data_IF_105476500734
#
_entry.id   IF_105476500734
#
_cell.length_a   1.000
_cell.length_b   1.000
_cell.length_c   1.000
_cell.angle_alpha   90.00
_cell.angle_beta   90.00
_cell.angle_gamma   90.00
#
_symmetry.space_group_name_H-M   'P 1'
#
loop_
_entity.id
_entity.type
_entity.pdbx_description
1 polymer ?
#
# COMPACT_ATOMS: atom_id res chain seq x y z
N UNK A 1 8.38 -32.34 -0.76
CA UNK A 1 7.45 -32.45 -2.08
C UNK A 1 8.09 -33.70 -3.50
N UNK A 2 7.09 -34.16 -3.92
CA UNK A 2 6.85 -34.76 -5.23
C UNK A 2 7.02 -34.58 -6.17
N UNK A 3 7.45 -32.41 -6.56
CA UNK A 3 7.78 -31.99 -7.79
C UNK A 3 8.90 -32.20 -8.21
N UNK A 4 9.13 -32.35 -9.37
CA UNK A 4 10.55 -32.61 -10.37
C UNK A 4 11.03 -30.97 -9.94
N UNK A 5 12.18 -31.10 -9.80
CA UNK A 5 12.82 -30.08 -9.44
C UNK A 5 13.10 -29.00 -10.84
N UNK A 6 12.95 -29.51 -11.36
CA UNK A 6 13.16 -28.71 -13.07
C UNK A 6 11.96 -28.10 -13.16
N UNK A 7 10.68 -28.40 -12.66
CA UNK A 7 9.63 -27.32 -12.99
C UNK A 7 9.36 -26.49 -11.41
N UNK A 8 10.37 -26.39 -10.30
CA UNK A 8 10.25 -25.53 -9.41
C UNK A 8 10.42 -23.69 -9.91
N UNK A 9 11.29 -23.29 -10.83
CA UNK A 9 11.44 -22.21 -11.51
C UNK A 9 9.77 -22.06 -12.20
N UNK A 10 9.19 -23.19 -12.79
CA UNK A 10 8.44 -22.77 -13.32
C UNK A 10 7.11 -22.28 -12.30
N UNK A 11 7.04 -23.41 -11.29
CA UNK A 11 5.91 -22.75 -10.54
C UNK A 11 6.47 -21.24 -9.69
N UNK A 12 7.76 -21.20 -9.79
CA UNK A 12 7.69 -19.54 -9.08
C UNK A 12 7.82 -18.60 -10.17
N UNK A 13 7.71 -19.18 -11.21
CA UNK A 13 7.36 -17.68 -12.17
C UNK A 13 5.91 -17.77 -12.29
N UNK A 14 5.17 -18.73 -12.25
CA UNK A 14 3.50 -18.55 -11.86
C UNK A 14 3.37 -17.72 -10.87
N UNK A 15 3.98 -17.39 -9.43
CA UNK A 15 3.76 -17.17 -8.61
C UNK A 15 3.96 -15.30 -8.68
N UNK A 16 5.61 -15.48 -9.33
CA UNK A 16 5.62 -14.21 -9.63
C UNK A 16 4.83 -13.11 -10.82
N UNK A 17 4.27 -14.02 -11.72
CA UNK A 17 3.20 -13.16 -12.76
C UNK A 17 1.98 -12.81 -11.94
N UNK A 18 1.86 -13.62 -10.71
CA UNK A 18 0.23 -13.29 -10.01
C UNK A 18 0.64 -12.00 -9.34
N UNK A 19 1.87 -11.95 -8.67
CA UNK A 19 2.59 -10.76 -7.56
C UNK A 19 1.69 -9.35 -8.10
N UNK A 20 1.85 -9.12 -9.61
CA UNK A 20 1.29 -7.74 -9.38
C UNK A 20 -0.17 -7.61 -9.80
N UNK A 21 -0.98 -8.46 -9.53
CA UNK A 21 -2.45 -8.90 -10.13
C UNK A 21 -3.00 -9.14 -8.40
N UNK A 22 -3.30 -8.29 -7.31
CA UNK A 22 -3.37 -9.05 -6.32
C UNK A 22 -4.93 -9.34 -5.93
N UNK A 23 -5.77 -9.85 -4.86
CA UNK A 23 -7.39 -10.46 -5.48
C UNK A 23 -8.28 -9.72 -5.08
N UNK A 24 -7.88 -8.32 -4.46
CA UNK A 24 -8.47 -7.82 -3.60
C UNK A 24 -9.23 -5.90 -4.56
N UNK A 25 -8.54 -5.90 -5.46
CA UNK A 25 -8.67 -4.37 -6.35
C UNK A 25 -7.32 -4.38 -7.08
N UNK A 26 -6.88 -5.57 -7.55
CA UNK A 26 -5.50 -5.81 -8.70
C UNK A 26 -4.00 -4.90 -8.79
N UNK A 27 -4.07 -4.46 -7.08
CA UNK A 27 -2.73 -3.64 -6.77
C UNK A 27 -1.72 -4.81 -6.28
N UNK A 28 -0.38 -5.00 -6.87
CA UNK A 28 0.59 -5.31 -6.56
C UNK A 28 0.75 -5.87 -5.01
N UNK A 29 0.93 -7.40 -5.17
CA UNK A 29 0.76 -7.61 -3.52
C UNK A 29 2.11 -7.58 -2.66
N UNK A 30 2.59 -7.61 -2.16
CA UNK A 30 3.93 -6.98 -1.03
C UNK A 30 3.94 -8.03 0.27
N UNK A 31 5.05 -8.00 0.81
CA UNK A 31 5.14 -8.72 1.82
C UNK A 31 4.78 -10.42 2.09
N UNK A 32 5.12 -10.95 1.16
CA UNK A 32 4.65 -12.70 0.83
C UNK A 32 5.78 -13.19 0.62
N UNK A 33 5.78 -14.77 2.05
CA UNK A 33 6.62 -15.69 1.86
C UNK A 33 5.89 -16.73 1.58
N UNK A 34 6.30 -17.12 0.20
CA UNK A 34 5.55 -18.68 -0.27
C UNK A 34 6.81 -19.89 -0.24
N UNK A 35 5.87 -21.16 0.11
CA UNK A 35 6.84 -21.98 0.52
C UNK A 35 5.93 -23.31 -0.10
N UNK A 36 6.90 -23.53 -1.14
CA UNK A 36 6.44 -24.72 -2.21
C UNK A 36 6.70 -26.25 -1.07
N UNK A 37 5.86 -26.65 -0.02
CA UNK A 37 6.36 -27.74 0.03
C UNK A 37 5.95 -29.35 -0.23
N UNK A 38 4.70 -29.49 -1.24
CA UNK A 38 4.46 -30.55 -1.55
C UNK A 38 3.84 -30.56 -3.11
N UNK A 39 3.74 -31.41 -3.77
CA UNK A 39 2.82 -31.35 -5.16
C UNK A 39 2.54 -32.90 -5.73
N UNK A 40 2.33 -32.82 -6.41
CA UNK A 40 2.15 -34.16 -7.83
C UNK A 40 2.59 -33.64 -8.78
N UNK A 41 2.36 -34.68 -9.61
CA UNK A 41 2.39 -35.08 -11.15
C UNK A 41 2.43 -35.90 -11.87
N UNK A 42 2.12 -35.73 -12.90
CA UNK A 42 1.84 -36.99 -13.84
C UNK A 42 2.71 -37.24 -15.08
N UNK A 43 3.48 -38.15 -15.70
CA UNK A 43 4.50 -38.32 -16.72
C UNK A 43 4.23 -37.46 -17.57
N UNK A 44 3.55 -37.38 -18.60
CA UNK A 44 2.64 -37.68 -19.62
C UNK A 44 2.32 -36.21 -19.78
N UNK A 45 1.40 -35.56 -18.59
CA UNK A 45 0.60 -34.39 -19.18
C UNK A 45 1.07 -33.29 -18.42
N UNK A 46 1.79 -33.55 -17.37
CA UNK A 46 2.90 -32.47 -16.59
C UNK A 46 3.92 -31.85 -17.47
N UNK A 47 3.53 -30.42 -17.32
CA UNK A 47 4.63 -29.86 -18.83
C UNK A 47 5.00 -28.19 -17.55
N UNK A 48 5.74 -27.47 -18.12
CA UNK A 48 6.75 -26.36 -17.65
C UNK A 48 4.96 -25.04 -17.44
N UNK A 49 4.29 -25.32 -18.58
CA UNK A 49 3.50 -24.11 -18.73
C UNK A 49 2.43 -24.87 -17.46
N UNK A 50 2.09 -26.10 -16.96
CA UNK A 50 0.60 -26.76 -15.92
C UNK A 50 1.34 -26.33 -14.60
N UNK A 51 2.64 -26.77 -14.29
CA UNK A 51 3.09 -26.00 -12.93
C UNK A 51 3.16 -24.46 -12.73
N UNK A 52 3.58 -23.87 -14.07
CA UNK A 52 3.20 -22.55 -13.92
C UNK A 52 2.05 -21.70 -13.55
N UNK A 53 1.38 -22.24 -14.18
CA UNK A 53 -0.48 -22.39 -14.05
C UNK A 53 -1.28 -22.55 -12.76
N UNK A 54 -0.45 -23.76 -12.28
CA UNK A 54 -0.65 -24.11 -11.18
C UNK A 54 -0.36 -23.32 -9.89
N UNK A 55 0.76 -22.49 -10.02
CA UNK A 55 1.74 -21.90 -9.03
C UNK A 55 0.80 -20.08 -8.77
N UNK A 56 0.62 -20.31 -10.17
CA UNK A 56 -0.69 -18.70 -9.84
C UNK A 56 -1.82 -19.01 -9.40
N UNK A 57 -2.43 -20.12 -9.77
CA UNK A 57 -3.53 -20.64 -9.43
C UNK A 57 -4.18 -20.75 -7.80
N UNK A 58 -2.24 -21.30 -6.85
CA UNK A 58 -2.48 -21.60 -5.79
C UNK A 58 -1.83 -20.56 -4.75
N UNK A 59 -1.44 -19.40 -5.32
CA UNK A 59 -1.03 -18.19 -5.40
C UNK A 59 -2.42 -17.20 -4.62
N UNK A 60 -3.11 -17.38 -5.33
CA UNK A 60 -4.25 -16.41 -5.80
C UNK A 60 -4.93 -17.05 -4.66
N UNK A 61 -5.80 -18.56 -4.50
CA UNK A 61 -6.68 -19.33 -3.64
C UNK A 61 -5.56 -18.66 -2.59
N UNK A 62 -4.83 -19.08 -2.23
CA UNK A 62 -3.64 -18.66 -0.83
C UNK A 62 -4.15 -17.15 -0.07
N UNK A 63 -3.91 -16.82 -1.38
CA UNK A 63 -4.63 -15.13 -0.74
C UNK A 63 -5.63 -14.67 -0.56
N UNK A 64 -6.64 -15.11 -1.34
CA UNK A 64 -8.11 -15.03 -0.65
C UNK A 64 -8.49 -15.62 0.31
N UNK A 65 -7.96 -16.71 0.99
CA UNK A 65 -7.88 -17.25 2.11
C UNK A 65 -7.08 -17.11 3.60
N UNK A 66 -5.86 -15.86 2.82
CA UNK A 66 -4.91 -15.42 3.94
C UNK A 66 -5.36 -14.24 4.53
N UNK A 67 -7.21 -12.96 4.75
CA UNK A 67 -7.42 -12.12 4.93
C UNK A 67 -6.63 -11.44 4.73
N UNK A 68 -6.44 -10.67 3.62
CA UNK A 68 -5.41 -10.06 2.76
C UNK A 68 -5.97 -8.47 3.19
N UNK A 69 -4.98 -7.50 3.49
CA UNK A 69 -5.54 -5.88 3.83
C UNK A 69 -4.90 -5.65 2.24
N UNK A 70 -5.48 -4.18 1.82
CA UNK A 70 -5.24 -3.13 1.15
C UNK A 70 -4.02 -2.52 2.06
N UNK A 71 -3.04 -1.99 1.71
CA UNK A 71 -1.90 -0.84 1.76
C UNK A 71 -2.12 0.43 1.19
N UNK A 72 -1.92 1.25 2.35
CA UNK A 72 -1.45 2.45 1.37
C UNK A 72 -0.10 3.04 2.20
N UNK A 73 0.53 3.99 0.98
CA UNK A 73 1.75 4.77 1.45
C UNK A 73 1.80 5.58 2.75
N UNK A 74 3.08 5.61 3.73
CA UNK A 74 2.74 6.44 4.51
C UNK A 74 4.18 7.37 4.48
N UNK A 75 3.49 9.25 4.39
CA UNK A 75 4.81 9.47 4.18
C UNK A 75 5.58 10.08 5.54
N UNK A 76 6.81 10.25 5.65
CA UNK A 76 7.79 11.09 6.84
C UNK A 76 7.37 12.35 6.43
N UNK A 77 6.32 13.14 6.97
CA UNK A 77 6.78 14.53 6.86
C UNK A 77 6.91 15.68 7.44
N UNK A 78 7.87 16.48 7.12
CA UNK A 78 8.51 17.27 8.00
C UNK A 78 8.14 18.84 7.69
N UNK A 79 7.79 19.70 8.77
CA UNK A 79 6.98 20.97 8.30
C UNK A 79 7.28 22.12 9.01
N UNK A 80 8.44 23.21 8.16
CA UNK A 80 8.80 24.13 9.10
C UNK A 80 8.04 25.69 9.09
N UNK A 81 7.64 26.26 10.42
CA UNK A 81 6.55 27.53 10.36
C UNK A 81 7.35 28.08 11.08
N UNK A 82 6.83 29.39 11.38
CA UNK A 82 6.80 30.61 12.91
C UNK A 82 5.95 29.81 13.76
N UNK A 83 6.16 29.80 14.71
CA UNK A 83 5.47 29.16 15.65
C UNK A 83 4.05 30.16 15.75
N UNK A 84 3.51 31.31 15.20
CA UNK A 84 2.51 32.04 15.11
C UNK A 84 1.47 31.20 14.20
N UNK A 85 2.05 30.25 13.72
CA UNK A 85 0.97 29.42 12.69
C UNK A 85 1.55 28.09 13.14
N UNK A 86 1.94 27.33 14.30
CA UNK A 86 2.20 25.70 14.70
C UNK A 86 0.82 25.22 14.90
N UNK A 87 -0.19 26.08 15.33
CA UNK A 87 -1.31 25.52 15.66
C UNK A 87 -2.27 24.97 14.47
N UNK A 88 -1.81 26.12 13.40
CA UNK A 88 -2.68 25.75 12.38
C UNK A 88 -2.37 24.55 11.57
N UNK A 89 -1.00 24.64 11.48
CA UNK A 89 -0.04 23.10 11.19
C UNK A 89 -1.11 22.43 11.24
N UNK A 90 -0.47 21.80 12.80
CA UNK A 90 -0.70 20.86 13.48
C UNK A 90 -1.60 20.16 13.58
N UNK A 91 -2.96 21.50 13.91
CA UNK A 91 -4.48 21.50 13.44
C UNK A 91 -4.73 20.64 12.18
N UNK A 92 -4.07 21.24 10.82
CA UNK A 92 -4.44 20.77 9.40
C UNK A 92 -3.88 19.32 9.00
N UNK A 93 -2.57 18.69 9.33
CA UNK A 93 -2.21 17.46 9.68
C UNK A 93 -2.79 16.78 10.26
N UNK A 94 -3.39 16.97 11.08
CA UNK A 94 -4.65 15.78 12.16
C UNK A 94 -5.30 15.21 11.40
N UNK A 95 -5.92 16.73 11.06
CA UNK A 95 -7.34 16.72 10.10
C UNK A 95 -6.89 15.85 8.77
N UNK A 96 -5.74 15.31 8.30
CA UNK A 96 -5.25 14.58 7.12
C UNK A 96 -4.88 13.52 7.74
N UNK A 97 -5.21 12.86 9.09
CA UNK A 97 -4.75 11.33 9.32
C UNK A 97 -3.61 11.54 9.98
N UNK A 98 -3.00 12.81 9.94
CA UNK A 98 -1.38 12.68 9.92
C UNK A 98 -1.22 12.34 11.63
N UNK A 99 -0.01 11.67 11.69
CA UNK A 99 0.34 11.70 13.09
C UNK A 99 1.73 12.28 13.51
N UNK A 100 1.25 13.08 14.45
CA UNK A 100 2.38 14.19 14.77
C UNK A 100 3.50 13.31 15.69
N UNK A 101 4.52 13.43 15.51
CA UNK A 101 5.46 12.48 16.39
C UNK A 101 6.65 13.22 16.99
N UNK A 102 7.15 14.28 16.38
CA UNK A 102 7.64 15.62 17.28
C UNK A 102 7.76 16.64 16.99
N UNK A 103 7.88 17.35 17.79
CA UNK A 103 7.43 19.14 17.67
C UNK A 103 9.17 19.30 18.40
N UNK A 104 10.16 20.65 17.46
CA UNK A 104 10.92 20.91 17.79
C UNK A 104 11.40 22.21 17.28
N UNK A 105 11.90 23.08 18.24
CA UNK A 105 12.64 24.58 18.03
C UNK A 105 13.77 24.47 16.97
N UNK A 106 13.82 25.65 16.15
CA UNK A 106 14.48 25.94 15.26
C UNK A 106 15.48 27.31 15.84
N UNK A 107 16.70 27.25 15.68
CA UNK A 107 17.74 28.39 15.97
C UNK A 107 16.92 29.46 14.68
N UNK A 108 16.48 30.25 15.83
CA UNK A 108 15.94 31.87 15.28
C UNK A 108 14.06 32.06 15.52
N UNK A 109 13.75 31.10 16.07
CA UNK A 109 12.25 31.43 16.46
C UNK A 109 11.47 30.10 15.88
N UNK A 110 11.65 29.84 14.60
CA UNK A 110 10.94 29.02 14.03
C UNK A 110 10.70 27.56 14.90
N UNK A 111 9.67 27.03 14.57
CA UNK A 111 9.11 25.24 14.69
C UNK A 111 9.58 24.41 13.59
N UNK A 112 9.90 22.74 13.70
CA UNK A 112 9.94 21.85 13.27
C UNK A 112 8.87 21.32 13.47
N UNK A 113 7.71 20.67 12.60
CA UNK A 113 6.62 19.49 13.16
C UNK A 113 7.11 18.47 12.28
N UNK A 114 7.30 17.13 12.52
CA UNK A 114 7.35 15.90 12.53
C UNK A 114 6.43 15.38 11.90
N UNK A 115 5.80 14.53 11.15
CA UNK A 115 4.27 13.75 11.03
C UNK A 115 4.21 12.85 10.06
N UNK A 116 3.96 11.49 10.29
CA UNK A 116 3.23 10.60 9.09
C UNK A 116 2.29 10.74 8.82
N UNK A 117 1.77 11.05 7.55
CA UNK A 117 0.60 11.35 7.25
C UNK A 117 0.75 10.06 5.51
N UNK A 118 -1.01 9.67 5.66
CA UNK A 118 -1.35 8.88 4.54
C UNK A 118 -1.00 10.17 2.57
N UNK A 119 -0.24 9.44 1.96
CA UNK A 119 0.27 10.01 0.74
C UNK A 119 -1.20 10.85 0.11
N UNK A 120 -2.25 9.72 -0.15
CA UNK A 120 -3.45 10.13 -0.55
C UNK A 120 -3.90 11.62 0.13
N UNK A 121 -3.73 11.88 1.53
CA UNK A 121 -3.85 13.16 1.87
C UNK A 121 -2.93 14.28 1.89
N UNK A 122 -1.81 13.77 0.91
CA UNK A 122 -1.09 14.79 0.75
C UNK A 122 -1.13 15.52 -0.15
N UNK A 123 -2.47 15.15 -1.30
CA UNK A 123 -2.37 15.90 -2.75
C UNK A 123 -2.85 17.59 -1.86
N UNK A 124 -2.09 18.42 -2.96
CA UNK A 124 -2.47 19.96 -2.87
C UNK A 124 -1.83 20.65 -1.49
N UNK A 125 -1.53 19.84 -0.25
CA UNK A 125 -0.81 20.48 0.65
C UNK A 125 -0.10 21.46 0.61
N UNK A 126 0.74 21.33 -0.58
CA UNK A 126 1.55 22.69 -0.31
C UNK A 126 1.24 23.89 -0.74
N UNK A 127 -0.28 24.04 -1.20
CA UNK A 127 -0.81 25.03 -1.68
C UNK A 127 -1.84 25.61 -0.52
N UNK A 128 -2.29 24.39 0.14
CA UNK A 128 -2.94 24.96 1.55
C UNK A 128 -1.90 25.14 3.01
N UNK A 129 -0.84 24.94 3.21
CA UNK A 129 0.05 25.04 3.89
C UNK A 129 0.67 26.77 3.74
N UNK A 130 0.99 27.28 2.01
CA UNK A 130 1.20 28.11 1.96
C UNK A 130 -0.35 29.31 2.43
N UNK A 131 -1.47 28.91 2.47
CA UNK A 131 -2.43 29.87 2.23
C UNK A 131 -2.78 30.07 4.41
N UNK A 132 -2.36 28.59 5.11
CA UNK A 132 -2.48 28.89 6.42
C UNK A 132 -1.52 29.67 7.53
N UNK A 133 -0.04 29.83 6.58
CA UNK A 133 1.06 30.09 7.30
C UNK A 133 1.60 31.47 6.56
N UNK A 134 0.31 32.15 5.50
CA UNK A 134 1.03 33.33 4.94
C UNK A 134 2.37 33.21 4.18
N UNK A 135 2.13 32.09 3.45
CA UNK A 135 3.81 31.37 2.87
C UNK A 135 4.91 31.30 3.51
N UNK A 136 4.77 31.34 4.96
CA UNK A 136 5.99 31.28 5.60
C UNK A 136 6.21 30.20 6.33
N UNK A 137 5.50 28.95 5.90
CA UNK A 137 6.10 27.49 6.18
C UNK A 137 6.50 26.81 4.63
N UNK A 138 7.25 25.82 4.92
CA UNK A 138 8.09 25.03 3.78
C UNK A 138 7.63 23.83 4.47
N UNK A 139 7.88 23.04 3.43
CA UNK A 139 7.54 21.40 3.46
C UNK A 139 7.90 20.47 2.59
N UNK A 140 8.61 19.11 3.28
CA UNK A 140 9.59 18.08 2.84
C UNK A 140 8.95 16.84 2.80
N UNK A 141 8.67 15.92 2.06
CA UNK A 141 7.88 14.44 2.51
C UNK A 141 9.09 13.29 1.88
N UNK A 142 9.15 12.38 2.54
CA UNK A 142 9.64 11.01 1.90
C UNK A 142 8.92 9.73 2.08
N UNK A 143 8.90 9.02 1.30
CA UNK A 143 8.38 7.88 1.35
C UNK A 143 8.93 7.09 2.76
N UNK A 144 8.06 6.66 4.00
CA UNK A 144 8.35 5.71 4.96
C UNK A 144 7.99 4.28 4.86
N UNK A 145 6.59 3.92 4.88
CA UNK A 145 6.76 2.34 4.83
C UNK A 145 5.27 2.47 4.38
N UNK A 146 4.25 1.11 4.01
CA UNK A 146 2.95 0.93 3.54
C UNK A 146 2.64 0.81 5.05
N UNK A 147 1.55 0.81 5.21
CA UNK A 147 0.31 0.89 6.31
C UNK A 147 -0.89 0.16 5.92
N UNK A 148 -1.61 -0.40 7.01
CA UNK A 148 -2.97 -1.12 6.32
C UNK A 148 -3.85 0.22 6.55
N UNK A 149 -4.82 0.28 5.10
CA UNK A 149 -5.78 1.17 4.53
C UNK A 149 -6.92 1.29 5.81
N UNK A 150 -7.82 1.62 6.28
CA UNK A 150 -8.57 2.19 7.15
C UNK A 150 -9.65 1.80 6.29
N UNK A 151 -10.24 0.89 7.05
CA UNK A 151 -11.38 0.00 6.37
C UNK A 151 -12.51 0.55 5.77
N UNK A 152 -12.77 1.76 5.94
CA UNK A 152 -13.70 2.64 5.05
C UNK A 152 -13.38 2.88 3.79
N UNK A 153 -11.66 3.12 3.50
CA UNK A 153 -11.00 3.45 2.55
C UNK A 153 -11.12 2.70 1.86
N UNK A 154 -10.71 1.40 2.52
CA UNK A 154 -10.26 -0.22 1.88
C UNK A 154 -11.72 -0.20 0.61
N UNK A 155 -12.47 -0.64 1.92
CA UNK A 155 -14.36 -0.88 1.47
C UNK A 155 -14.08 -0.10 -0.07
N UNK A 156 -14.14 1.58 0.03
CA UNK A 156 -14.34 1.87 -1.25
C UNK A 156 -13.58 1.92 -2.50
N UNK A 157 -12.71 1.53 -2.13
CA UNK A 157 -11.51 1.18 -3.39
C UNK A 157 -11.79 -0.32 -4.03
N UNK A 158 -11.88 -1.48 -3.03
CA UNK A 158 -12.17 -2.83 -3.46
C UNK A 158 -13.64 -2.51 -3.71
N UNK A 159 -14.74 -2.02 -3.94
CA UNK A 159 -16.03 -1.95 -4.63
C UNK A 159 -16.00 -1.64 -5.55
N UNK A 160 -15.10 -0.36 -5.68
CA UNK A 160 -14.73 0.29 -7.09
C UNK A 160 -14.12 -0.69 -8.35
N UNK A 161 -12.75 -1.28 -7.83
CA UNK A 161 -11.94 -1.34 -8.36
C UNK A 161 -11.45 -3.10 -8.47
N UNK A 162 -12.77 -4.05 -8.08
CA UNK A 162 -12.90 -5.36 -7.65
C UNK A 162 -12.75 -6.19 -9.27
N UNK A 163 -11.83 -6.95 -10.03
CA UNK A 163 -11.53 -7.60 -10.76
C UNK A 163 -12.58 -8.72 -11.00
N UNK A 164 -13.35 -8.98 -10.02
CA UNK A 164 -14.30 -10.10 -10.12
C UNK A 164 -15.40 -9.73 -9.87
N UNK A 165 -15.86 -8.24 -9.69
CA UNK A 165 -16.81 -7.28 -10.22
C UNK A 165 -16.94 -7.08 -11.35
N UNK A 166 -17.60 -7.81 -12.53
CA UNK A 166 -17.82 -7.23 -13.32
C UNK A 166 -18.38 -5.61 -13.56
N UNK A 167 -18.96 -5.25 -14.76
CA UNK A 167 -19.18 -3.60 -14.70
C UNK A 167 -20.88 -3.70 -14.24
N UNK A 168 -21.48 -3.69 -13.09
CA UNK A 168 -23.07 -3.79 -13.03
C UNK A 168 -22.97 -4.33 -11.68
N UNK A 169 -22.51 -4.68 -10.86
CA UNK A 169 -22.95 -4.49 -9.69
C UNK A 169 -23.78 -3.89 -8.86
N UNK A 170 -23.59 -2.72 -8.69
CA UNK A 170 -23.70 -1.50 -8.18
C UNK A 170 -25.33 -1.07 -8.41
N UNK A 171 -26.37 -1.33 -8.00
CA UNK A 171 -27.98 -1.18 -7.94
C UNK A 171 -28.32 -2.30 -7.27
N UNK A 172 -29.08 -1.92 -6.37
CA UNK A 172 -30.53 -2.54 -5.84
C UNK A 172 -30.84 -1.81 -4.37
#
# INVERSE_FOLDING_TARGET
GSVPREYIPAVQKGIKDAIPNGVLAGFPVVDVKVTLFDGSYHEVDSNENAFKMAGSIAFKEGLRRANPALLEPIMAVEVETPEDFMGNVVGHLNSRRGMIQSMEDMAGGGKVVRAEVPLAEMFSYSTTLRSLTQGRATYTMEFKHYSEAPKNIADGIINRDNPDKGPGSGKK
#
